data_IF_914224789870
#
_entry.id   IF_914224789870
#
_cell.length_a   1.000
_cell.length_b   1.000
_cell.length_c   1.000
_cell.angle_alpha   90.00
_cell.angle_beta   90.00
_cell.angle_gamma   90.00
#
_symmetry.space_group_name_H-M   'P 1'
#
loop_
_entity.id
_entity.type
_entity.pdbx_description
1 polymer ?
#
# COMPACT_ATOMS: atom_id res chain seq x y z
N UNK A 1 -5.48 -12.39 -24.70
CA UNK A 1 -6.02 -11.43 -23.68
C UNK A 1 -5.42 -11.39 -22.36
N UNK A 2 -4.74 -10.34 -22.69
CA UNK A 2 -3.54 -9.84 -20.99
C UNK A 2 -4.80 -9.53 -19.74
N UNK A 3 -4.90 -10.78 -19.26
CA UNK A 3 -5.57 -10.83 -17.85
C UNK A 3 -5.43 -9.06 -17.23
N UNK A 4 -6.55 -8.35 -17.08
CA UNK A 4 -6.24 -7.10 -16.55
C UNK A 4 -7.00 -7.53 -14.87
N UNK A 5 -6.38 -8.38 -14.42
CA UNK A 5 -6.78 -9.13 -12.75
C UNK A 5 -6.19 -8.84 -12.06
N UNK A 6 -5.51 -8.07 -12.05
CA UNK A 6 -4.99 -7.45 -11.00
C UNK A 6 -4.98 -5.91 -10.49
N UNK A 7 -5.53 -5.14 -11.23
CA UNK A 7 -6.44 -3.61 -10.99
C UNK A 7 -7.07 -3.62 -10.39
N UNK A 8 -7.88 -4.49 -9.43
CA UNK A 8 -8.82 -4.41 -8.35
C UNK A 8 -8.32 -4.19 -7.30
N UNK A 9 -8.57 -3.50 -6.40
CA UNK A 9 -8.40 -3.33 -5.09
C UNK A 9 -8.73 -4.39 -4.03
N UNK A 10 -7.84 -5.28 -3.57
CA UNK A 10 -7.98 -6.31 -2.72
C UNK A 10 -8.77 -6.24 -1.51
N UNK A 11 -8.71 -4.88 -1.14
CA UNK A 11 -9.41 -4.65 0.42
C UNK A 11 -10.82 -4.56 0.14
N UNK A 12 -11.21 -3.80 -0.95
CA UNK A 12 -13.00 -3.54 -0.91
C UNK A 12 -12.96 -3.96 -1.95
N UNK A 13 -12.69 -4.34 -3.25
CA UNK A 13 -13.52 -5.15 -4.11
C UNK A 13 -13.55 -3.83 -5.47
N UNK A 14 -12.76 -2.71 -5.14
CA UNK A 14 -13.08 -2.09 -6.34
C UNK A 14 -12.16 -2.45 -7.36
N UNK A 15 -12.98 -2.04 -8.74
CA UNK A 15 -12.35 -2.19 -9.85
C UNK A 15 -10.82 -1.50 -10.07
N UNK A 16 -10.21 -0.50 -9.60
CA UNK A 16 -9.08 0.24 -9.58
C UNK A 16 -8.55 0.48 -8.36
N UNK A 17 -7.11 0.15 -7.84
CA UNK A 17 -6.37 0.35 -6.82
C UNK A 17 -5.55 1.43 -6.89
N UNK A 18 -5.93 2.32 -7.07
CA UNK A 18 -5.08 2.95 -7.45
C UNK A 18 -4.30 4.02 -6.14
N UNK A 19 -3.68 4.85 -6.65
CA UNK A 19 -2.91 5.41 -4.98
C UNK A 19 -4.25 6.60 -4.72
N UNK A 20 -5.13 7.32 -5.30
CA UNK A 20 -5.89 7.90 -5.48
C UNK A 20 -7.17 7.22 -4.65
N UNK A 21 -6.79 6.06 -5.01
CA UNK A 21 -8.45 5.17 -4.52
C UNK A 21 -8.12 4.94 -3.18
N UNK A 22 -7.08 4.35 -2.92
CA UNK A 22 -6.40 4.34 -1.52
C UNK A 22 -5.97 5.45 -0.82
N UNK A 23 -5.97 6.61 -1.35
CA UNK A 23 -5.64 7.78 -0.27
C UNK A 23 -7.35 8.59 0.31
N UNK A 24 -8.07 8.45 -0.94
CA UNK A 24 -9.15 8.98 -0.58
C UNK A 24 -10.75 8.33 -0.26
N UNK A 25 -10.42 6.80 -0.83
CA UNK A 25 -11.75 6.47 -1.50
C UNK A 25 -12.29 4.94 -0.75
N UNK A 26 -10.94 3.93 -0.49
CA UNK A 26 -10.83 2.80 -0.25
C UNK A 26 -11.86 2.90 1.09
N UNK A 27 -12.41 1.82 1.60
CA UNK A 27 -12.99 2.42 2.98
C UNK A 27 -12.14 1.57 4.01
N UNK A 28 -11.72 0.48 3.75
CA UNK A 28 -10.39 -0.52 4.31
C UNK A 28 -9.74 0.66 5.04
N UNK A 29 -9.34 2.13 4.67
CA UNK A 29 -8.48 3.04 4.89
C UNK A 29 -8.93 4.30 5.47
N UNK A 30 -10.47 4.27 5.92
CA UNK A 30 -11.27 5.30 6.39
C UNK A 30 -10.57 5.96 8.06
N UNK A 31 -10.56 4.63 8.87
CA UNK A 31 -9.46 5.17 10.12
C UNK A 31 -8.85 6.07 10.34
N UNK A 32 -7.29 5.40 9.63
CA UNK A 32 -5.93 6.36 9.17
C UNK A 32 -6.03 7.41 8.14
N UNK A 33 -7.24 7.57 7.17
CA UNK A 33 -7.34 8.70 6.62
C UNK A 33 -8.16 10.04 7.41
N UNK A 34 -8.59 9.58 8.38
CA UNK A 34 -9.61 10.82 9.54
C UNK A 34 -8.43 11.16 10.39
N UNK A 35 -7.29 10.66 10.73
CA UNK A 35 -6.23 11.25 10.79
C UNK A 35 -5.27 12.20 10.19
N UNK A 36 -4.97 11.62 9.03
CA UNK A 36 -4.60 12.43 7.88
C UNK A 36 -5.27 13.75 7.06
N UNK A 37 -6.45 13.17 7.38
CA UNK A 37 -7.41 14.68 7.19
C UNK A 37 -7.36 15.98 8.16
N UNK A 38 -7.45 14.85 9.89
CA UNK A 38 -6.79 16.51 9.89
C UNK A 38 -5.25 16.96 10.12
N UNK A 39 -4.38 16.57 9.67
CA UNK A 39 -2.98 16.85 8.96
C UNK A 39 -2.48 18.03 7.67
N UNK A 40 -3.71 17.27 6.87
CA UNK A 40 -3.80 17.52 5.74
C UNK A 40 -4.53 18.27 4.85
N UNK A 41 -5.85 18.50 5.48
CA UNK A 41 -7.19 19.19 5.55
C UNK A 41 -7.71 17.86 4.54
N UNK A 42 -9.09 18.18 4.11
CA UNK A 42 -10.32 17.39 3.65
C UNK A 42 -10.30 16.91 2.36
N UNK A 43 -9.56 18.23 1.52
CA UNK A 43 -8.88 17.74 -0.09
C UNK A 43 -7.99 16.31 0.10
N UNK A 44 -8.29 15.76 -0.18
CA UNK A 44 -7.07 14.74 -0.52
C UNK A 44 -6.75 14.14 -1.81
N UNK A 45 -7.24 15.25 -2.59
CA UNK A 45 -6.61 14.52 -4.26
C UNK A 45 -5.24 15.11 -4.21
N UNK A 46 -4.27 14.31 -5.12
CA UNK A 46 -2.71 14.22 -5.38
C UNK A 46 -2.52 15.57 -5.24
N UNK A 47 -2.42 16.42 -5.85
CA UNK A 47 -2.01 17.54 -5.83
C UNK A 47 -2.37 18.05 -4.90
N UNK A 48 -3.22 18.64 -3.98
CA UNK A 48 -3.17 18.69 -2.77
C UNK A 48 -2.75 18.25 -1.72
N UNK A 49 -2.81 17.14 -1.50
CA UNK A 49 -1.88 16.72 -0.73
C UNK A 49 -0.37 17.27 -0.62
N UNK A 50 0.33 16.94 -2.01
CA UNK A 50 1.96 17.09 -2.78
C UNK A 50 1.67 19.17 -2.01
N UNK A 51 0.89 19.82 -1.96
CA UNK A 51 1.48 20.86 -1.68
C UNK A 51 1.02 21.12 -0.52
N UNK A 52 0.23 20.63 0.40
CA UNK A 52 0.33 20.33 2.19
C UNK A 52 1.05 20.07 2.43
N UNK A 53 2.04 18.59 1.94
CA UNK A 53 3.51 18.29 2.17
C UNK A 53 4.60 19.23 1.95
N UNK A 54 4.29 19.96 0.92
CA UNK A 54 5.83 20.93 0.59
C UNK A 54 5.78 22.21 1.41
N UNK A 55 4.38 22.63 2.33
CA UNK A 55 4.25 23.45 2.82
C UNK A 55 4.86 23.08 4.85
N UNK A 56 4.54 22.10 5.11
CA UNK A 56 4.81 21.65 6.46
C UNK A 56 5.25 19.59 6.63
N UNK A 57 6.45 20.11 6.96
CA UNK A 57 7.50 18.57 7.98
C UNK A 57 6.19 17.67 8.65
N UNK A 58 5.20 18.56 9.21
CA UNK A 58 4.38 17.91 10.17
C UNK A 58 2.90 16.82 9.00
N UNK A 59 2.97 17.57 7.68
CA UNK A 59 2.11 17.10 6.77
C UNK A 59 2.81 15.83 5.82
N UNK A 60 4.13 16.14 5.80
CA UNK A 60 4.91 15.29 5.22
C UNK A 60 5.09 13.56 5.71
N UNK A 61 5.29 14.18 7.15
CA UNK A 61 5.64 13.41 8.59
C UNK A 61 4.18 11.89 8.19
N UNK A 62 3.09 12.93 8.31
CA UNK A 62 1.92 11.99 8.77
C UNK A 62 1.52 11.41 7.27
N UNK A 63 1.71 11.84 6.04
CA UNK A 63 1.47 10.96 4.84
C UNK A 63 2.69 9.79 4.71
N UNK A 64 3.91 10.01 5.16
CA UNK A 64 5.09 8.70 5.17
C UNK A 64 3.88 7.89 6.10
N UNK A 65 3.97 8.25 7.75
CA UNK A 65 3.11 7.00 8.02
C UNK A 65 1.78 6.65 7.87
N UNK A 66 1.10 7.34 6.87
CA UNK A 66 -0.18 6.40 6.53
C UNK A 66 0.89 5.75 5.21
N UNK A 67 1.31 5.97 4.08
CA UNK A 67 1.81 4.91 3.70
C UNK A 67 2.67 3.99 4.04
N UNK A 68 3.36 3.72 5.10
CA UNK A 68 3.72 2.83 5.72
C UNK A 68 3.45 1.95 5.85
N UNK A 69 2.02 2.77 6.98
CA UNK A 69 0.59 1.95 7.17
C UNK A 69 -0.21 0.66 6.43
N UNK A 70 -0.18 1.37 5.20
CA UNK A 70 -0.95 0.96 3.80
C UNK A 70 0.00 0.01 3.48
N UNK A 71 1.08 0.25 3.20
CA UNK A 71 2.44 -0.42 2.69
C UNK A 71 2.62 -1.82 3.22
N UNK A 72 2.63 -1.40 4.89
CA UNK A 72 3.11 -2.82 5.27
C UNK A 72 1.52 -4.40 5.51
N UNK A 73 0.15 -3.61 5.28
CA UNK A 73 -0.66 -4.22 5.44
C UNK A 73 -0.98 -4.98 4.11
N UNK A 74 -0.67 -4.08 3.13
CA UNK A 74 -1.35 -4.70 1.81
C UNK A 74 -0.34 -5.69 1.24
N UNK A 75 1.70 -5.21 2.17
CA UNK A 75 2.40 -6.67 1.70
C UNK A 75 1.83 -7.80 2.40
N UNK A 76 1.68 -6.99 3.52
CA UNK A 76 1.43 -8.85 5.04
C UNK A 76 -0.06 -9.82 4.31
N UNK A 77 -0.92 -8.45 3.86
CA UNK A 77 -1.76 -9.60 2.76
C UNK A 77 -1.45 -10.26 1.48
N UNK A 78 -0.42 -9.92 0.98
CA UNK A 78 0.12 -10.21 -0.62
C UNK A 78 0.96 -11.32 0.21
N UNK A 79 1.87 -11.76 1.30
CA UNK A 79 2.61 -12.34 1.28
C UNK A 79 1.26 -14.21 1.72
N UNK A 80 0.44 -13.56 2.10
CA UNK A 80 -0.81 -14.69 2.54
C UNK A 80 -1.45 -15.43 1.52
N UNK A 81 -1.32 -14.29 0.49
CA UNK A 81 -1.71 -14.93 -0.99
C UNK A 81 -0.59 -15.39 -1.59
N UNK A 82 0.64 -15.17 -1.78
CA UNK A 82 1.82 -16.25 -2.21
C UNK A 82 1.98 -17.29 -1.26
N UNK A 83 1.60 -17.61 -0.11
CA UNK A 83 1.74 -18.85 0.66
C UNK A 83 0.68 -19.45 0.33
N UNK A 84 -0.25 -19.21 -0.03
CA UNK A 84 -1.22 -19.99 -0.61
C UNK A 84 -1.01 -21.36 -1.52
N UNK A 85 -1.36 -22.14 -1.46
CA UNK A 85 -1.46 -23.68 -2.29
C UNK A 85 -1.94 -23.53 -3.65
N UNK A 86 -2.90 -22.33 -3.93
CA UNK A 86 -3.72 -22.52 -4.92
C UNK A 86 -3.28 -21.05 -5.84
N UNK A 87 -2.21 -20.30 -4.55
CA UNK A 87 -1.63 -19.20 -5.73
C UNK A 87 -1.15 -19.68 -7.39
N UNK A 88 -1.00 -18.73 -7.98
CA UNK A 88 -0.04 -19.17 -9.23
C UNK A 88 1.44 -19.48 -9.18
N UNK A 89 1.70 -20.42 -9.61
CA UNK A 89 3.30 -20.84 -9.50
C UNK A 89 4.46 -20.15 -9.52
N UNK A 90 3.91 -19.06 -10.54
CA UNK A 90 4.69 -17.50 -10.48
C UNK A 90 4.52 -16.72 -9.78
N UNK A 91 3.60 -16.41 -8.53
CA UNK A 91 3.52 -15.80 -7.15
C UNK A 91 3.94 -16.63 -5.99
N UNK A 92 3.71 -17.87 -6.09
CA UNK A 92 4.21 -19.00 -5.28
C UNK A 92 5.23 -18.52 -4.11
N UNK A 93 5.20 -17.71 -2.94
CA UNK A 93 6.77 -17.23 -2.26
C UNK A 93 7.91 -18.32 -2.72
N UNK A 94 8.42 -18.25 -3.45
CA UNK A 94 10.04 -19.58 -3.28
C UNK A 94 10.38 -19.77 -2.48
N UNK A 95 9.90 -20.56 -1.45
CA UNK A 95 10.94 -21.10 -0.16
C UNK A 95 11.99 -21.37 -0.56
N UNK A 96 13.36 -20.95 -0.34
CA UNK A 96 14.48 -21.35 -0.75
C UNK A 96 15.73 -20.59 -0.13
N UNK A 97 17.02 -21.44 -0.65
CA UNK A 97 18.41 -20.70 0.30
C UNK A 97 18.58 -19.12 -0.70
N UNK A 98 17.68 -18.02 -1.35
CA UNK A 98 18.20 -17.65 -2.17
C UNK A 98 17.66 -16.46 -1.03
N UNK A 99 16.75 -16.32 -0.59
CA UNK A 99 16.39 -14.94 0.17
C UNK A 99 16.95 -14.72 1.40
N UNK A 100 17.37 -16.09 2.25
CA UNK A 100 18.83 -15.68 3.04
C UNK A 100 20.11 -15.24 2.54
N UNK A 101 20.08 -15.69 1.17
CA UNK A 101 21.35 -14.67 0.98
C UNK A 101 21.59 -13.28 0.43
N UNK A 102 20.01 -12.75 0.24
CA UNK A 102 20.00 -11.24 0.42
C UNK A 102 19.74 -10.63 1.75
N UNK A 103 19.04 -11.45 2.79
CA UNK A 103 19.03 -11.40 4.00
C UNK A 103 20.28 -10.86 4.99
N UNK A 104 21.21 -12.00 4.57
CA UNK A 104 22.77 -11.86 4.75
C UNK A 104 23.48 -10.49 4.54
N UNK A 105 23.40 -10.16 3.36
CA UNK A 105 23.86 -9.05 2.19
C UNK A 105 23.40 -7.69 2.80
N UNK A 106 22.50 -7.58 3.91
CA UNK A 106 22.12 -6.09 3.98
C UNK A 106 22.80 -5.99 5.44
N UNK A 107 23.44 -4.97 5.52
CA UNK A 107 24.63 -4.13 6.90
C UNK A 107 23.62 -4.49 8.32
N UNK A 108 23.79 -4.34 9.55
CA UNK A 108 23.04 -4.75 10.38
C UNK A 108 22.32 -3.12 10.85
#
# INVERSE_FOLDING_TARGET
>A
MVAWEDMACHECGCTEDTAQHTLAECPKWGEPREVLVAMLGQDLYLPAVVKAMAGSDRSWEAMVSFCELVMTHKEAAGRLREDDVESQPIRRRRIGRRRHAHERRLPP
#
